data_IF_491539887111
#
_entry.id   IF_491539887111
#
_cell.length_a   1.000
_cell.length_b   1.000
_cell.length_c   1.000
_cell.angle_alpha   90.00
_cell.angle_beta   90.00
_cell.angle_gamma   90.00
#
_symmetry.space_group_name_H-M   'P 1'
#
loop_
_entity.id
_entity.type
_entity.pdbx_description
1 polymer ?
#
# COMPACT_ATOMS: atom_id res chain seq x y z
N UNK A 1 -5.71 1.02 12.57
CA UNK A 1 -4.81 0.32 11.65
C UNK A 1 -5.15 0.60 10.67
N UNK A 2 -4.86 1.39 9.52
CA UNK A 2 -5.25 0.47 7.80
C UNK A 2 -3.92 -0.06 7.44
N UNK A 3 -4.42 -1.02 6.54
CA UNK A 3 -3.38 -1.53 5.81
C UNK A 3 -3.69 -1.44 4.27
N UNK A 4 -2.78 -0.77 3.34
CA UNK A 4 -3.17 -0.88 1.64
C UNK A 4 -2.92 -2.10 1.13
N UNK A 5 -3.23 -2.62 0.51
CA UNK A 5 -3.00 -3.82 -0.26
C UNK A 5 -2.43 -3.34 -1.87
N UNK A 6 -1.18 -3.66 -2.07
CA UNK A 6 -0.43 -2.80 -3.09
C UNK A 6 -0.62 -1.16 -2.61
N UNK A 7 -0.22 -0.50 -1.97
CA UNK A 7 0.10 0.86 -1.42
C UNK A 7 1.51 1.50 -1.37
N UNK A 8 1.70 1.80 -2.70
CA UNK A 8 3.22 2.23 -3.22
C UNK A 8 3.89 4.06 -2.70
N UNK A 9 4.71 4.07 -2.91
CA UNK A 9 5.00 5.35 -2.55
C UNK A 9 4.47 6.93 -3.13
N UNK A 10 3.66 6.66 -3.99
CA UNK A 10 3.70 7.71 -4.47
C UNK A 10 2.34 7.64 -3.65
N UNK A 11 1.40 6.74 -3.95
CA UNK A 11 0.29 7.03 -2.73
C UNK A 11 0.21 7.34 -1.35
N UNK A 12 1.32 6.38 -0.24
CA UNK A 12 1.83 6.84 0.55
C UNK A 12 2.03 8.43 0.99
N UNK A 13 2.94 8.67 -0.50
CA UNK A 13 3.48 10.69 -0.45
C UNK A 13 2.45 11.14 -0.38
N UNK A 14 1.64 10.97 -1.24
CA UNK A 14 0.71 12.12 -1.81
C UNK A 14 -0.63 11.94 -0.53
N UNK A 15 -0.75 11.07 0.48
CA UNK A 15 -1.89 10.50 1.76
C UNK A 15 -0.65 11.76 2.24
N UNK A 16 0.09 11.27 2.88
CA UNK A 16 1.16 12.38 3.91
C UNK A 16 1.00 14.04 4.14
N UNK A 17 1.14 14.09 2.63
CA UNK A 17 1.06 15.79 2.03
C UNK A 17 -0.44 15.94 1.87
N UNK A 18 -0.84 15.29 1.81
CA UNK A 18 -2.50 16.01 2.23
C UNK A 18 -2.83 15.70 3.71
N UNK A 19 -2.86 15.12 4.54
CA UNK A 19 -2.78 15.16 5.98
C UNK A 19 -1.74 16.04 6.24
N UNK A 20 -1.06 16.62 5.67
CA UNK A 20 -0.19 17.95 6.09
C UNK A 20 -0.72 18.88 5.67
N UNK A 21 -0.93 19.13 4.77
CA UNK A 21 -2.05 20.34 4.51
C UNK A 21 -3.20 20.59 5.17
N UNK A 22 -3.95 19.47 5.46
CA UNK A 22 -4.92 19.61 7.16
C UNK A 22 -4.01 19.74 8.14
N UNK A 23 -3.41 20.13 8.55
CA UNK A 23 -2.37 20.72 9.55
C UNK A 23 -2.76 19.41 10.73
N UNK A 24 -2.88 18.20 9.88
CA UNK A 24 -2.35 17.07 10.63
C UNK A 24 -1.03 16.92 10.87
N UNK A 25 -0.60 16.00 11.84
CA UNK A 25 1.00 15.57 11.80
C UNK A 25 1.32 14.27 11.10
N UNK A 26 2.11 14.50 9.78
CA UNK A 26 2.17 13.10 9.16
C UNK A 26 3.80 12.90 8.58
N UNK A 27 4.22 11.90 9.73
CA UNK A 27 5.42 11.20 9.48
C UNK A 27 5.50 9.94 9.04
N UNK A 28 6.46 9.81 7.91
CA UNK A 28 6.74 8.55 7.48
C UNK A 28 7.80 8.25 7.98
N UNK A 29 8.04 7.25 8.34
CA UNK A 29 9.04 6.19 8.98
C UNK A 29 10.36 5.84 7.95
N UNK A 30 11.60 5.96 8.47
CA UNK A 30 12.79 5.93 8.08
C UNK A 30 13.28 4.77 7.85
N UNK A 31 11.96 3.69 8.49
CA UNK A 31 12.50 2.52 8.49
C UNK A 31 11.20 1.41 7.60
N UNK A 32 11.47 1.00 6.37
CA UNK A 32 10.67 0.12 5.32
C UNK A 32 10.82 -1.00 5.70
N UNK A 33 9.33 -2.30 5.42
CA UNK A 33 9.54 -3.28 5.40
C UNK A 33 9.97 -3.74 3.62
N UNK A 34 11.07 -4.59 4.04
CA UNK A 34 11.76 -4.97 2.39
C UNK A 34 11.24 -6.18 1.96
N UNK A 35 10.38 -6.58 0.96
CA UNK A 35 9.40 -7.72 0.34
C UNK A 35 10.56 -7.88 -0.83
N UNK A 36 11.32 -9.39 -0.91
CA UNK A 36 12.28 -9.73 -1.94
C UNK A 36 11.37 -10.44 -3.30
N UNK A 37 12.39 -10.36 -4.30
CA UNK A 37 11.66 -10.98 -5.39
C UNK A 37 11.03 -12.28 -5.33
N UNK A 38 10.54 -13.01 -5.75
CA UNK A 38 10.01 -14.13 -5.56
C UNK A 38 9.37 -14.58 -3.80
N UNK A 39 9.45 -13.75 -3.09
CA UNK A 39 9.00 -13.47 -1.39
C UNK A 39 8.07 -12.37 -1.07
N UNK A 40 7.31 -11.79 -2.39
CA UNK A 40 5.94 -11.74 -1.97
C UNK A 40 4.85 -12.71 -1.49
N UNK A 41 5.42 -13.87 -1.87
CA UNK A 41 5.04 -15.37 -1.20
C UNK A 41 4.93 -15.59 0.45
N UNK A 42 6.02 -14.44 1.15
CA UNK A 42 5.91 -14.50 2.51
C UNK A 42 5.19 -14.05 3.56
N UNK A 43 4.14 -13.67 3.26
CA UNK A 43 2.66 -13.18 3.76
C UNK A 43 2.03 -14.35 3.35
N UNK A 44 1.68 -15.01 2.17
CA UNK A 44 0.78 -15.71 1.65
C UNK A 44 1.09 -16.81 1.84
N UNK A 45 2.32 -17.46 2.14
CA UNK A 45 3.00 -18.63 2.13
C UNK A 45 3.64 -19.03 3.32
N UNK A 46 3.85 -17.87 4.48
CA UNK A 46 3.75 -18.46 6.05
C UNK A 46 2.75 -18.25 6.51
N UNK A 47 1.54 -18.21 5.85
CA UNK A 47 0.10 -18.58 5.94
C UNK A 47 -0.20 -19.74 5.48
N UNK A 48 0.37 -20.48 4.93
CA UNK A 48 -0.04 -21.52 3.61
C UNK A 48 -1.57 -22.56 3.93
N UNK A 49 -1.90 -22.18 5.32
CA UNK A 49 -3.33 -22.77 5.37
C UNK A 49 -3.98 -21.41 5.07
N UNK A 50 -4.28 -20.45 4.43
CA UNK A 50 -5.20 -19.51 4.42
C UNK A 50 -5.16 -18.87 3.36
N UNK A 51 -6.04 -18.51 2.35
CA UNK A 51 -6.36 -17.85 0.70
C UNK A 51 -5.61 -16.72 1.25
N UNK A 52 -5.09 -15.88 -0.23
CA UNK A 52 -4.47 -14.73 -0.34
C UNK A 52 -5.26 -13.91 0.55
N UNK A 53 -6.75 -13.58 0.18
CA UNK A 53 -7.08 -12.50 0.64
C UNK A 53 -7.92 -12.85 2.58
N UNK A 54 -7.72 -13.67 3.21
CA UNK A 54 -7.50 -14.20 4.01
C UNK A 54 -6.44 -13.67 4.96
N UNK A 55 -5.08 -13.92 4.05
CA UNK A 55 -3.73 -13.95 5.13
C UNK A 55 -3.56 -12.26 4.87
N UNK A 56 -3.55 -11.26 4.37
CA UNK A 56 -3.50 -9.35 4.22
C UNK A 56 -4.38 -9.19 5.34
N UNK A 57 -5.78 -9.73 5.46
CA UNK A 57 -6.42 -9.36 6.80
C UNK A 57 -5.60 -10.15 8.18
N UNK A 58 -5.14 -11.52 7.98
CA UNK A 58 -4.64 -11.45 9.04
C UNK A 58 -3.59 -10.86 9.93
N UNK A 59 -2.93 -10.15 8.62
CA UNK A 59 -1.65 -9.50 8.56
C UNK A 59 -1.86 -8.13 9.98
N UNK A 60 -2.76 -7.54 8.94
CA UNK A 60 -3.60 -6.08 9.61
C UNK A 60 -4.24 -6.55 11.26
N UNK A 61 -4.71 -7.83 11.03
CA UNK A 61 -4.86 -7.89 12.92
C UNK A 61 -4.14 -8.42 13.97
N UNK A 62 -2.81 -8.97 13.39
CA UNK A 62 -1.87 -9.79 14.07
C UNK A 62 -0.95 -8.03 14.05
N UNK A 63 -1.01 -6.88 13.48
CA UNK A 63 -0.46 -5.35 13.47
C UNK A 63 -1.05 -5.17 14.88
N UNK A 64 -2.85 -4.68 14.59
CA UNK A 64 -3.52 -4.55 15.71
C UNK A 64 -3.57 -5.11 16.68
N UNK A 65 -3.34 -6.59 17.18
CA UNK A 65 -2.96 -7.03 18.57
C UNK A 65 -1.52 -6.43 18.83
N UNK A 66 -0.63 -6.60 18.29
CA UNK A 66 0.85 -6.38 18.65
C UNK A 66 0.77 -4.95 18.83
N UNK A 67 -0.07 -3.55 18.46
CA UNK A 67 -0.06 -2.22 18.78
C UNK A 67 -0.74 -2.04 19.60
N UNK A 68 -1.52 -2.96 20.34
CA UNK A 68 -3.22 -2.27 21.28
C UNK A 68 -4.13 -1.08 19.95
N UNK A 69 -4.24 -1.33 18.92
CA UNK A 69 -5.12 -0.85 17.95
C UNK A 69 -6.64 -1.22 18.34
N UNK A 70 -7.36 -0.03 18.40
CA UNK A 70 -8.57 -0.03 18.22
C UNK A 70 -9.05 -0.89 16.91
N UNK A 71 -8.70 -0.81 15.80
CA UNK A 71 -9.54 -1.32 14.72
C UNK A 71 -8.67 -1.81 13.72
N UNK A 72 -8.52 -2.25 12.86
CA UNK A 72 -7.91 -2.97 11.69
C UNK A 72 -8.78 -2.72 9.99
N UNK A 73 -8.51 -2.12 9.32
CA UNK A 73 -9.15 -1.78 8.31
C UNK A 73 -7.91 -2.19 6.72
N UNK A 74 -8.51 -3.02 5.94
CA UNK A 74 -8.05 -3.11 3.98
C UNK A 74 -8.35 -2.51 3.30
N UNK A 75 -7.44 -2.05 2.65
CA UNK A 75 -8.04 -1.31 1.50
C UNK A 75 -7.56 -1.66 -0.05
N UNK A 76 -8.22 -2.33 -0.49
CA UNK A 76 -7.73 -2.99 -1.93
C UNK A 76 -7.41 -2.12 -3.16
N UNK A 77 -8.19 -0.99 -2.96
CA UNK A 77 -8.19 -0.32 -4.24
C UNK A 77 -7.01 -0.23 -5.55
N UNK A 78 -5.77 -0.08 -4.86
CA UNK A 78 -4.76 0.36 -5.58
C UNK A 78 -4.67 -1.24 -6.30
N UNK A 79 -4.38 -2.65 -5.65
CA UNK A 79 -4.27 -4.07 -6.04
C UNK A 79 -5.33 -4.06 -7.24
N UNK A 80 -6.75 -3.95 -7.58
CA UNK A 80 -7.56 -4.58 -7.56
C UNK A 80 -7.45 -3.87 -9.20
N UNK A 81 -6.72 -2.24 -9.11
CA UNK A 81 -6.25 -1.67 -10.46
C UNK A 81 -5.55 -2.24 -11.31
N UNK A 82 -3.79 -2.35 -10.31
CA UNK A 82 -2.87 -3.04 -10.91
C UNK A 82 -3.20 -4.45 -11.65
N UNK A 83 -4.05 -5.21 -10.77
CA UNK A 83 -4.31 -6.55 -11.35
C UNK A 83 -4.84 -7.15 -12.57
N UNK A 84 -5.77 -5.77 -13.02
CA UNK A 84 -5.85 -6.12 -14.79
C UNK A 84 -5.42 -6.25 -15.85
N UNK A 85 -4.29 -6.54 -15.25
CA UNK A 85 -3.18 -6.50 -16.21
C UNK A 85 -2.52 -5.07 -16.61
N UNK A 86 -1.41 -4.90 -17.03
CA UNK A 86 -0.33 -3.58 -16.85
C UNK A 86 -0.93 -2.66 -17.29
N UNK A 87 -1.59 -1.34 -16.49
CA UNK A 87 -1.98 -0.46 -16.41
C UNK A 87 -1.40 0.82 -16.61
N UNK A 88 -1.16 1.32 -18.02
CA UNK A 88 -0.65 2.83 -18.49
C UNK A 88 -0.51 3.47 -17.40
N UNK A 89 0.53 4.51 -17.24
CA UNK A 89 0.60 5.28 -15.72
C UNK A 89 -0.92 6.35 -15.85
N UNK A 90 -1.06 6.92 -17.15
CA UNK A 90 -2.47 7.62 -17.27
C UNK A 90 -3.96 6.57 -17.06
N UNK A 91 -4.12 5.23 -17.65
CA UNK A 91 -5.23 4.64 -16.97
C UNK A 91 -5.20 4.59 -15.78
N UNK A 92 -4.03 4.09 -14.90
CA UNK A 92 -3.92 3.98 -14.07
C UNK A 92 -4.45 5.18 -12.94
N UNK A 93 -4.12 6.35 -12.98
CA UNK A 93 -4.36 7.42 -12.26
C UNK A 93 -5.89 8.12 -12.85
N UNK A 94 -6.37 7.52 -14.16
CA UNK A 94 -7.64 7.76 -14.08
C UNK A 94 -8.75 6.64 -13.72
N UNK A 95 -7.90 5.85 -13.06
CA UNK A 95 -8.67 4.94 -12.34
C UNK A 95 -8.85 4.98 -10.64
N UNK A 96 -7.71 5.44 -10.46
CA UNK A 96 -7.54 5.28 -8.88
C UNK A 96 -8.30 6.75 -8.42
N UNK A 97 -9.14 6.19 -7.41
CA UNK A 97 -10.29 7.52 -6.82
C UNK A 97 -9.01 7.73 -5.38
N UNK A 98 -8.17 7.99 -5.64
CA UNK A 98 -7.53 8.88 -4.47
C UNK A 98 -8.12 9.14 -3.18
N UNK A 99 -9.07 9.84 -3.54
CA UNK A 99 -9.74 11.24 -2.44
C UNK A 99 -10.68 10.45 -2.20
N UNK A 100 -11.35 9.09 -2.47
CA UNK A 100 -11.87 8.12 -1.87
C UNK A 100 -11.03 7.47 -0.38
N UNK A 101 -9.79 6.71 -1.34
CA UNK A 101 -8.83 5.97 -0.17
C UNK A 101 -8.53 6.86 0.88
N UNK A 102 -8.44 8.21 0.63
CA UNK A 102 -8.12 9.24 1.37
C UNK A 102 -9.46 9.93 2.51
N UNK A 103 -10.55 9.42 1.83
CA UNK A 103 -11.87 10.19 2.59
C UNK A 103 -11.89 8.99 3.93
N UNK A 104 -11.65 7.45 3.26
CA UNK A 104 -11.70 6.53 4.13
C UNK A 104 -10.58 6.80 5.53
N UNK A 105 -9.24 6.95 5.32
CA UNK A 105 -8.52 7.14 6.22
C UNK A 105 -8.78 8.47 6.90
N UNK A 106 -9.02 9.38 6.30
CA UNK A 106 -9.18 10.72 7.26
C UNK A 106 -10.69 10.42 8.43
N UNK A 107 -11.55 9.56 7.79
CA UNK A 107 -12.80 9.70 8.99
C UNK A 107 -12.29 8.79 10.24
N UNK A 108 -11.13 7.63 10.15
CA UNK A 108 -10.66 7.52 11.20
C UNK A 108 -9.33 8.35 11.98
N UNK A 109 -8.77 8.92 11.28
CA UNK A 109 -7.37 10.25 11.61
C UNK A 109 -8.07 11.23 12.47
N UNK A 110 -9.45 11.61 12.43
CA UNK A 110 -10.26 12.77 12.88
C UNK A 110 -10.35 12.48 14.64
N UNK A 111 -10.60 10.54 15.01
CA UNK A 111 -10.68 10.08 16.09
C UNK A 111 -9.77 9.74 16.79
N UNK A 112 -8.48 9.12 16.23
CA UNK A 112 -7.38 9.55 17.50
C UNK A 112 -6.08 9.16 15.34
N UNK A 113 -5.19 8.87 17.06
CA UNK A 113 -3.89 8.73 15.70
C UNK A 113 -4.05 7.55 14.78
N UNK A 114 -3.36 7.19 14.10
CA UNK A 114 -3.52 6.12 12.42
C UNK A 114 -2.42 5.87 12.11
N UNK A 115 -1.72 4.44 12.38
CA UNK A 115 -0.87 3.88 11.15
C UNK A 115 -1.75 3.38 10.33
N UNK A 116 -0.89 3.98 8.97
CA UNK A 116 -1.20 3.51 7.52
C UNK A 116 -0.26 2.75 7.13
N UNK A 117 0.15 1.61 6.61
CA UNK A 117 1.21 0.65 6.01
C UNK A 117 0.43 -0.12 4.59
N UNK A 118 1.47 -0.58 4.00
CA UNK A 118 0.93 -1.46 3.44
C UNK A 118 1.38 -2.99 3.20
N UNK A 119 1.65 -3.93 2.61
CA UNK A 119 1.79 -5.40 2.41
C UNK A 119 3.34 -5.06 1.12
N UNK A 120 2.60 -4.48 -0.33
CA UNK A 120 3.82 -4.10 -1.05
C UNK A 120 3.38 -3.15 -1.68
N UNK A 121 4.15 -2.41 -2.62
CA UNK A 121 3.69 -1.81 -3.37
C UNK A 121 3.67 -2.21 -5.25
N UNK A 122 3.59 -1.50 -6.16
CA UNK A 122 3.75 -1.67 -7.60
C UNK A 122 4.95 -1.22 -8.12
N UNK A 123 5.31 -1.60 -9.20
CA UNK A 123 6.27 -1.21 -9.82
C UNK A 123 6.45 -0.27 -11.36
N UNK A 124 7.48 0.62 -11.84
CA UNK A 124 6.76 1.29 -12.54
C UNK A 124 7.95 0.97 -13.49
N UNK A 125 7.13 0.38 -14.57
CA UNK A 125 8.40 -0.02 -15.82
C UNK A 125 8.27 0.74 -17.33
N UNK A 126 9.04 0.57 -17.58
CA UNK A 126 9.46 1.55 -19.31
C UNK A 126 9.71 0.31 -20.21
N UNK A 127 8.57 0.36 -21.32
CA UNK A 127 9.47 -0.11 -22.47
C UNK A 127 9.62 0.55 -23.86
N UNK A 128 9.66 0.23 -25.19
CA UNK A 128 9.85 1.11 -26.69
C UNK A 128 8.58 2.09 -26.79
N UNK A 129 7.58 1.78 -25.79
CA UNK A 129 6.34 2.37 -26.35
C UNK A 129 5.93 3.45 -25.24
N UNK A 130 5.52 3.11 -24.13
CA UNK A 130 5.58 3.91 -22.51
C UNK A 130 5.60 3.20 -21.42
N UNK A 131 5.54 4.14 -20.57
CA UNK A 131 5.57 3.89 -18.92
C UNK A 131 4.31 3.04 -18.42
N UNK A 132 4.36 1.99 -17.99
CA UNK A 132 3.13 1.48 -17.10
C UNK A 132 3.35 0.49 -15.81
N UNK A 133 2.24 0.36 -15.20
CA UNK A 133 2.40 -0.05 -14.04
C UNK A 133 1.90 -1.95 -13.75
N UNK A 134 2.48 -1.99 -13.24
CA UNK A 134 2.72 -3.99 -12.66
C UNK A 134 3.02 -4.37 -11.59
N UNK A 135 2.63 -5.59 -11.14
CA UNK A 135 2.91 -6.45 -10.01
C UNK A 135 4.40 -7.64 -10.39
N UNK A 136 5.65 -7.18 -9.53
CA UNK A 136 6.62 -8.22 -9.36
C UNK A 136 7.29 -7.99 -10.52
N UNK A 137 7.79 -7.42 -11.01
CA UNK A 137 8.58 -7.15 -12.40
C UNK A 137 9.83 -7.70 -12.43
N UNK A 138 9.98 -9.00 -13.21
CA UNK A 138 11.39 -9.79 -12.82
C UNK A 138 12.57 -9.12 -13.49
N UNK A 139 12.54 -8.48 -14.72
CA UNK A 139 13.63 -7.85 -15.31
C UNK A 139 13.66 -6.30 -14.72
N UNK A 140 15.04 -5.96 -15.62
CA UNK A 140 15.12 -4.44 -14.80
C UNK A 140 14.19 -3.51 -15.08
N UNK A 141 14.12 -3.12 -13.63
CA UNK A 141 12.50 -2.07 -13.29
C UNK A 141 12.85 -1.12 -12.97
N UNK A 142 12.71 0.01 -13.60
CA UNK A 142 13.65 1.65 -13.61
C UNK A 142 13.04 1.76 -11.85
N UNK A 143 11.53 1.52 -11.61
CA UNK A 143 11.49 1.78 -9.96
C UNK A 143 10.78 0.85 -9.28
N UNK A 144 10.96 -0.22 -8.58
CA UNK A 144 10.98 -1.32 -7.92
C UNK A 144 10.28 -1.37 -6.67
N UNK A 145 8.88 -0.85 -6.50
CA UNK A 145 8.09 -0.37 -5.23
C UNK A 145 7.83 -1.94 -4.60
N UNK A 146 7.24 -2.75 -5.40
CA UNK A 146 6.93 -3.56 -5.15
C UNK A 146 7.77 -4.54 -3.99
N UNK A 147 9.21 -4.14 -3.99
CA UNK A 147 9.79 -4.37 -2.62
C UNK A 147 9.74 -3.96 -1.69
N UNK A 148 9.25 -3.00 -1.93
CA UNK A 148 8.91 -2.00 -0.62
C UNK A 148 7.47 -1.52 0.59
N UNK A 149 7.52 -1.63 1.44
CA UNK A 149 6.23 -0.89 2.25
C UNK A 149 6.41 0.04 2.97
N UNK A 150 6.13 0.80 3.11
CA UNK A 150 6.32 2.33 4.11
C UNK A 150 5.24 2.55 5.19
N UNK A 151 5.48 2.95 6.15
CA UNK A 151 5.06 3.50 7.41
C UNK A 151 4.59 4.69 7.77
N UNK A 152 3.51 5.04 7.38
CA UNK A 152 2.87 6.39 7.93
C UNK A 152 1.94 6.40 8.91
N UNK A 153 2.61 7.35 10.32
CA UNK A 153 1.72 7.55 10.95
C UNK A 153 0.70 8.74 11.11
N UNK A 154 -0.37 9.11 11.33
CA UNK A 154 -1.03 10.75 11.86
C UNK A 154 -1.40 10.89 12.70
N UNK A 155 -0.94 11.83 13.06
CA UNK A 155 -1.29 12.47 14.63
C UNK A 155 -2.19 13.99 14.42
#
# INVERSE_FOLDING_TARGET
MIVLDCGSIPEISTIAGRFAYLNRNATIYDRVFVNPIGTTRFLTEQLASFGRETALKYYAKLLKEELGAKFDIKISTTDLIVHQYGVTVSSFLNSLDIKKIFEQMNYFARQNSILITADHGYDLVADEHELYITHGYKKECPLNFSRIALFLVID
#
